data_IF_376292536323
#
_entry.id   IF_376292536323
#
_cell.length_a   1.000
_cell.length_b   1.000
_cell.length_c   1.000
_cell.angle_alpha   90.00
_cell.angle_beta   90.00
_cell.angle_gamma   90.00
#
_symmetry.space_group_name_H-M   'P 1'
#
loop_
_entity.id
_entity.type
_entity.pdbx_description
1 polymer ?
#
# COMPACT_ATOMS: atom_id res chain seq x y z
N UNK A 1 11.82 2.76 14.56
CA UNK A 1 11.93 2.62 13.23
C UNK A 1 10.70 2.29 12.82
N UNK A 2 10.72 3.17 11.24
CA UNK A 2 9.37 3.65 10.67
C UNK A 2 8.54 2.03 9.83
N UNK A 3 7.46 1.87 10.10
CA UNK A 3 6.56 0.78 9.66
C UNK A 3 6.02 0.80 8.30
N UNK A 4 6.25 -0.37 7.44
CA UNK A 4 5.64 -0.17 6.74
C UNK A 4 4.94 -1.09 5.96
N UNK A 5 3.42 -1.16 5.34
CA UNK A 5 2.52 -1.82 5.28
C UNK A 5 2.17 -2.08 3.67
N UNK A 6 3.11 -3.29 2.48
CA UNK A 6 2.92 -3.21 1.25
C UNK A 6 1.56 -4.63 1.47
N UNK A 7 0.85 -3.85 0.62
CA UNK A 7 -0.54 -4.57 -0.23
C UNK A 7 -0.25 -4.57 -1.86
N UNK A 8 0.07 -6.10 -2.25
CA UNK A 8 0.20 -6.58 -3.32
C UNK A 8 0.08 -7.93 -3.37
N UNK A 9 -0.78 -8.01 -4.46
CA UNK A 9 -1.31 -9.72 -4.35
C UNK A 9 0.15 -10.42 -5.12
N UNK A 10 0.31 -9.63 -6.12
CA UNK A 10 1.62 -10.22 -6.36
C UNK A 10 2.91 -10.65 -5.58
N UNK A 11 3.20 -12.11 -5.49
CA UNK A 11 3.90 -12.26 -4.82
C UNK A 11 5.56 -12.04 -4.55
N UNK A 12 5.73 -12.49 -5.88
CA UNK A 12 7.20 -12.33 -6.17
C UNK A 12 7.69 -10.70 -5.81
N UNK A 13 6.58 -9.80 -6.78
CA UNK A 13 6.53 -8.09 -6.62
C UNK A 13 6.87 -8.02 -5.32
N UNK A 14 5.94 -8.40 -4.41
CA UNK A 14 5.70 -7.86 -2.79
C UNK A 14 7.11 -8.32 -2.27
N UNK A 15 7.54 -9.36 -2.37
CA UNK A 15 8.32 -9.79 -1.51
C UNK A 15 9.92 -9.50 -1.99
N UNK A 16 10.25 -9.10 -3.19
CA UNK A 16 11.16 -8.35 -3.53
C UNK A 16 11.46 -6.68 -2.87
N UNK A 17 10.37 -5.96 -3.09
CA UNK A 17 10.32 -4.70 -2.26
C UNK A 17 10.04 -4.44 -0.74
N UNK A 18 9.47 -5.76 -0.12
CA UNK A 18 9.41 -5.77 1.48
C UNK A 18 11.09 -6.24 1.58
N UNK A 19 12.26 -6.97 0.58
CA UNK A 19 13.31 -7.48 1.20
C UNK A 19 14.11 -6.11 0.95
N UNK A 20 14.05 -5.39 -0.08
CA UNK A 20 14.24 -3.55 -0.50
C UNK A 20 14.40 -2.71 0.88
N UNK A 21 13.12 -2.59 1.10
CA UNK A 21 12.98 -1.50 1.80
C UNK A 21 13.37 -1.94 3.70
N UNK A 22 13.36 -3.66 3.80
CA UNK A 22 14.19 -4.34 5.46
C UNK A 22 15.62 -3.64 5.41
N UNK A 23 16.31 -3.42 4.09
CA UNK A 23 17.54 -3.43 3.91
C UNK A 23 17.94 -2.09 3.86
N UNK A 24 16.81 -0.88 3.28
CA UNK A 24 17.02 0.57 3.46
C UNK A 24 16.82 0.65 5.32
N UNK A 25 16.42 -0.35 6.45
CA UNK A 25 16.06 -0.26 7.96
C UNK A 25 14.67 0.35 7.93
N UNK A 26 13.32 -0.11 7.61
CA UNK A 26 12.53 0.25 7.57
C UNK A 26 11.49 -1.59 8.02
N UNK A 27 10.63 -1.41 9.03
CA UNK A 27 9.78 -2.78 9.35
C UNK A 27 8.84 -3.03 8.24
N UNK A 28 8.72 -4.01 7.60
CA UNK A 28 7.69 -4.03 6.66
C UNK A 28 7.01 -5.61 6.60
N UNK A 29 5.48 -5.30 6.55
CA UNK A 29 4.73 -6.60 6.65
C UNK A 29 4.01 -6.24 5.79
N UNK A 30 3.69 -7.57 4.73
CA UNK A 30 3.19 -7.71 3.60
C UNK A 30 1.46 -8.08 3.61
N UNK A 31 0.45 -7.99 2.88
CA UNK A 31 -0.80 -8.26 2.99
C UNK A 31 -1.60 -8.25 1.49
N UNK A 32 -1.57 -9.49 1.23
CA UNK A 32 -2.12 -9.89 -0.39
C UNK A 32 -3.67 -9.50 -0.49
N UNK A 33 -4.15 -9.12 0.21
CA UNK A 33 -5.56 -8.18 0.28
C UNK A 33 -5.90 -7.33 0.74
N UNK A 34 -7.11 -6.60 0.34
CA UNK A 34 -7.68 -5.47 1.02
C UNK A 34 -8.05 -6.64 2.60
N UNK A 35 -8.81 -7.31 2.92
CA UNK A 35 -8.96 -8.15 3.84
C UNK A 35 -7.96 -8.08 4.86
N UNK A 36 -6.86 -8.96 4.31
CA UNK A 36 -5.32 -9.00 4.90
C UNK A 36 -4.84 -7.95 5.69
N UNK A 37 -4.63 -6.96 4.89
CA UNK A 37 -4.28 -5.25 5.37
C UNK A 37 -5.08 -4.67 6.46
N UNK A 38 -6.52 -5.07 5.91
CA UNK A 38 -7.44 -4.49 7.42
C UNK A 38 -7.29 -5.02 8.87
N UNK A 39 -6.47 -6.17 8.84
CA UNK A 39 -6.01 -6.73 10.17
C UNK A 39 -5.25 -6.33 10.31
N UNK A 40 -4.23 -5.83 10.17
CA UNK A 40 -2.52 -5.21 10.46
C UNK A 40 -2.73 -4.19 10.84
N UNK A 41 -4.10 -3.47 10.16
CA UNK A 41 -4.36 -2.14 10.41
C UNK A 41 -4.76 -1.76 11.43
N UNK A 42 -4.37 -1.51 12.67
CA UNK A 42 -4.93 -1.53 13.99
C UNK A 42 -4.92 0.17 14.46
N UNK A 43 -5.79 1.08 14.95
CA UNK A 43 -5.42 2.19 15.13
C UNK A 43 -4.32 2.17 16.53
N UNK A 44 -4.09 1.59 16.95
CA UNK A 44 -2.78 1.04 17.79
C UNK A 44 -1.57 0.26 16.99
N UNK A 45 -1.95 0.20 15.65
CA UNK A 45 -1.05 -0.53 15.23
C UNK A 45 0.24 -0.06 15.15
N UNK A 46 0.37 1.05 14.58
CA UNK A 46 1.91 1.75 14.38
C UNK A 46 2.65 2.14 12.77
N UNK A 47 1.93 1.75 11.83
CA UNK A 47 1.66 1.62 10.64
C UNK A 47 2.17 3.16 10.51
N UNK A 48 3.30 3.44 9.74
CA UNK A 48 3.73 4.91 9.38
C UNK A 48 3.22 5.13 7.89
N UNK A 49 3.01 3.83 6.84
CA UNK A 49 3.06 4.13 5.37
C UNK A 49 2.60 2.73 4.46
N UNK A 50 1.61 3.02 4.35
CA UNK A 50 0.87 2.14 3.23
C UNK A 50 1.50 2.40 2.23
N UNK A 51 1.42 1.46 1.23
CA UNK A 51 2.06 0.90 -0.44
C UNK A 51 1.33 -0.19 -1.01
N UNK A 52 0.19 0.80 -1.74
CA UNK A 52 -1.15 -0.79 -1.95
C UNK A 52 -1.03 -0.36 -3.46
N UNK A 53 -1.28 -1.70 -4.08
CA UNK A 53 -1.59 -1.55 -5.74
C UNK A 53 -3.19 -1.41 -5.37
N UNK A 54 -3.78 -0.75 -6.55
CA UNK A 54 -5.13 -0.77 -6.70
C UNK A 54 -5.93 -1.59 -7.28
N UNK A 55 -5.38 -2.68 -7.99
CA UNK A 55 -6.06 -4.62 -8.54
C UNK A 55 -5.56 -5.19 -7.10
N UNK A 56 -6.52 -5.87 -6.30
CA UNK A 56 -6.33 -6.32 -5.13
C UNK A 56 -7.58 -7.40 -5.62
N UNK A 57 -7.47 -9.05 -5.00
CA UNK A 57 -8.43 -9.70 -5.48
C UNK A 57 -9.75 -9.58 -4.63
N UNK A 58 -9.41 -9.40 -3.50
CA UNK A 58 -10.80 -9.23 -3.27
C UNK A 58 -11.92 -7.37 -3.46
N UNK A 59 -11.12 -6.45 -3.49
CA UNK A 59 -11.25 -5.11 -3.61
C UNK A 59 -10.26 -4.05 -3.81
N UNK A 60 -11.08 -2.61 -4.86
CA UNK A 60 -10.20 -1.92 -5.27
C UNK A 60 -9.21 -1.70 -3.96
N UNK A 61 -8.59 -1.49 -4.04
CA UNK A 61 -6.91 -0.84 -3.27
C UNK A 61 -7.51 0.49 -2.91
N UNK A 62 -8.55 1.78 -3.34
CA UNK A 62 -9.23 2.56 -2.75
C UNK A 62 -10.12 2.27 -1.60
N UNK A 63 -10.75 0.90 -1.71
CA UNK A 63 -11.35 0.89 -0.48
C UNK A 63 -10.90 0.44 0.81
N UNK A 64 -9.88 0.14 0.57
CA UNK A 64 -8.30 0.06 1.78
C UNK A 64 -8.02 2.03 2.47
N UNK A 65 -7.97 2.29 1.27
CA UNK A 65 -8.25 4.03 1.67
C UNK A 65 -8.98 4.55 2.70
N UNK A 66 -10.14 4.29 1.84
CA UNK A 66 -11.48 4.97 2.65
C UNK A 66 -12.12 4.33 4.14
N UNK A 67 -11.83 3.21 4.41
CA UNK A 67 -11.70 1.80 5.50
C UNK A 67 -10.63 2.68 6.61
N UNK A 68 -9.71 3.53 6.02
CA UNK A 68 -8.50 3.89 7.01
C UNK A 68 -9.32 5.12 7.16
N UNK A 69 -9.84 5.47 6.52
CA UNK A 69 -10.17 7.31 6.97
C UNK A 69 -11.15 7.07 7.92
N UNK A 70 -12.29 5.76 8.07
CA UNK A 70 -13.50 5.76 8.74
C UNK A 70 -13.14 5.05 10.15
N UNK A 71 -12.08 5.03 10.03
CA UNK A 71 -10.93 4.28 11.39
C UNK A 71 -10.89 4.92 12.40
N UNK A 72 -9.93 6.33 11.52
CA UNK A 72 -8.97 7.47 11.67
C UNK A 72 -8.09 6.96 12.07
N UNK A 73 -7.18 6.41 10.82
CA UNK A 73 -6.18 5.97 10.10
C UNK A 73 -5.20 6.78 9.70
N UNK A 74 -4.66 7.68 9.32
CA UNK A 74 -3.91 8.63 8.91
C UNK A 74 -2.78 8.41 8.44
N UNK A 75 -2.22 7.18 7.90
CA UNK A 75 -0.88 7.14 8.05
C UNK A 75 -1.16 7.46 5.82
N UNK A 76 0.25 8.18 5.74
CA UNK A 76 0.41 8.09 4.36
C UNK A 76 0.17 7.15 3.54
N UNK A 77 -0.30 7.04 2.56
CA UNK A 77 -1.49 6.06 1.25
C UNK A 77 -0.37 6.09 0.22
N UNK A 78 0.08 5.58 -0.51
CA UNK A 78 0.53 5.62 -1.55
C UNK A 78 0.31 4.57 -2.79
N UNK A 79 -0.16 4.91 -3.28
CA UNK A 79 -0.33 3.75 -4.62
C UNK A 79 0.17 3.41 -5.70
N UNK A 80 0.43 2.61 -5.29
CA UNK A 80 1.33 1.55 -7.13
C UNK A 80 0.76 1.09 -8.03
N UNK A 81 0.69 1.64 -9.38
CA UNK A 81 -0.15 1.37 -10.10
C UNK A 81 0.95 0.80 -11.46
N UNK A 82 0.10 0.22 -12.99
CA UNK A 82 0.82 -0.25 -13.62
C UNK A 82 0.45 1.72 -14.65
N UNK A 83 1.22 1.74 -15.77
CA UNK A 83 0.96 2.41 -16.91
C UNK A 83 -1.25 2.72 -16.91
N UNK A 84 -1.73 1.31 -17.64
CA UNK A 84 -2.60 1.43 -17.76
C UNK A 84 -3.34 2.16 -17.05
N UNK A 85 -3.06 2.15 -15.40
CA UNK A 85 -4.31 2.65 -14.59
C UNK A 85 -3.74 4.10 -13.98
N UNK A 86 -2.99 4.80 -14.74
CA UNK A 86 -2.66 6.37 -14.57
C UNK A 86 -3.69 6.98 -13.99
N UNK A 87 -5.28 6.73 -14.76
CA UNK A 87 -6.19 7.31 -14.12
C UNK A 87 -6.92 7.14 -12.95
N UNK A 88 -7.09 6.23 -12.79
CA UNK A 88 -6.93 5.58 -11.54
C UNK A 88 -6.05 5.96 -10.55
N UNK A 89 -5.03 6.48 -10.73
CA UNK A 89 -3.75 7.21 -9.62
C UNK A 89 -4.59 8.43 -9.41
N UNK A 90 -4.98 8.99 -10.37
CA UNK A 90 -5.48 10.41 -10.40
C UNK A 90 -6.39 10.35 -9.27
N UNK A 91 -7.72 9.83 -9.78
CA UNK A 91 -8.51 9.56 -8.65
C UNK A 91 -8.16 9.22 -7.40
N UNK A 92 -6.97 8.09 -7.17
CA UNK A 92 -6.62 7.83 -5.46
C UNK A 92 -6.42 8.61 -4.89
N UNK A 93 -5.47 10.47 -6.12
CA UNK A 93 -5.01 11.41 -5.12
C UNK A 93 -6.26 12.11 -4.56
N UNK A 94 -7.32 12.59 -5.07
CA UNK A 94 -8.72 12.84 -5.00
C UNK A 94 -9.17 12.46 -3.64
N UNK A 95 -9.48 11.24 -3.80
CA UNK A 95 -9.72 10.28 -2.59
C UNK A 95 -8.61 10.17 -1.48
N UNK A 96 -7.40 11.31 -1.48
CA UNK A 96 -6.56 11.46 -0.21
C UNK A 96 -5.53 10.88 -0.05
N UNK A 97 -5.17 10.11 -1.61
CA UNK A 97 -3.69 9.56 -1.25
C UNK A 97 -2.45 10.43 -1.26
N UNK A 98 -1.74 10.18 -0.59
CA UNK A 98 -0.40 11.44 -0.79
C UNK A 98 0.35 11.15 -1.56
N UNK A 99 0.38 10.29 -2.67
CA UNK A 99 1.18 9.81 -4.06
C UNK A 99 1.00 8.49 -4.88
N UNK A 100 1.50 8.57 -5.72
CA UNK A 100 1.89 7.45 -6.39
C UNK A 100 2.69 7.01 -6.94
N UNK A 101 3.09 5.85 -7.60
CA UNK A 101 4.28 5.37 -8.07
C UNK A 101 4.46 4.54 -9.27
N UNK A 102 4.54 4.49 -10.62
CA UNK A 102 4.64 3.64 -11.52
C UNK A 102 5.25 1.95 -11.15
N UNK A 103 4.65 0.91 -11.69
CA UNK A 103 5.12 -0.18 -11.70
C UNK A 103 6.16 -0.63 -12.69
N UNK A 104 6.76 -1.40 -12.87
CA UNK A 104 7.30 -2.14 -12.13
C UNK A 104 8.34 -1.02 -11.33
N UNK A 105 8.72 -1.01 -10.28
CA UNK A 105 9.84 0.17 -9.19
C UNK A 105 11.01 -1.26 -9.01
N UNK A 106 12.08 0.09 -9.61
CA UNK A 106 13.31 -0.44 -9.88
C UNK A 106 14.17 -0.22 -8.55
N UNK A 107 14.43 -0.74 -7.73
CA UNK A 107 15.70 -0.65 -6.57
C UNK A 107 17.26 -1.10 -7.13
N UNK A 108 17.63 0.20 -6.96
CA UNK A 108 18.87 0.24 -6.95
C UNK A 108 19.93 -0.46 -6.08
#
# INVERSE_FOLDING_TARGET
>A
MPHILIVEDDIAFGTMLQTWLRKKGFEVDKATSVGAAVKLLSPNGGVDLVLSDLRLPDHDGLRLLAWMHEHNIYAPFIVMTNYAEVQNAVLAMKSGAADYIAKPVQPD
#
